data_IF_107816868555
#
_entry.id   IF_107816868555
#
_cell.length_a   1.000
_cell.length_b   1.000
_cell.length_c   1.000
_cell.angle_alpha   90.00
_cell.angle_beta   90.00
_cell.angle_gamma   90.00
#
_symmetry.space_group_name_H-M   'P 1'
#
loop_
_entity.id
_entity.type
_entity.pdbx_description
1 polymer ?
#
# COMPACT_ATOMS: atom_id res chain seq x y z
N UNK A 1 -18.66 29.20 24.17
CA UNK A 1 -18.76 28.90 22.84
C UNK A 1 -18.54 27.19 22.82
N UNK A 2 -18.02 26.48 23.17
CA UNK A 2 -17.88 24.87 23.26
C UNK A 2 -18.92 24.63 24.09
N UNK A 3 -18.91 25.13 25.35
CA UNK A 3 -19.94 25.22 26.64
C UNK A 3 -21.62 25.51 25.79
N UNK A 4 -21.63 26.89 25.38
CA UNK A 4 -22.63 27.12 24.42
C UNK A 4 -23.44 26.08 23.83
N UNK A 5 -22.59 25.34 22.81
CA UNK A 5 -22.56 24.57 21.94
C UNK A 5 -23.13 22.91 22.42
N UNK A 6 -22.37 22.51 23.84
CA UNK A 6 -22.60 21.24 24.03
C UNK A 6 -24.41 21.77 25.12
N UNK A 7 -24.39 22.84 25.58
CA UNK A 7 -25.84 23.56 26.30
C UNK A 7 -26.94 23.21 24.46
N UNK A 8 -26.96 24.29 23.57
CA UNK A 8 -27.77 24.21 22.38
C UNK A 8 -28.07 22.95 22.01
N UNK A 9 -27.04 22.14 21.34
CA UNK A 9 -26.87 20.73 21.31
C UNK A 9 -27.77 20.17 21.77
N UNK A 10 -27.61 20.29 23.04
CA UNK A 10 -28.94 19.44 23.93
C UNK A 10 -30.08 19.86 24.01
N UNK A 11 -30.34 20.87 23.70
CA UNK A 11 -32.04 21.65 24.03
C UNK A 11 -32.70 21.21 22.85
N UNK A 12 -32.03 21.16 21.49
CA UNK A 12 -32.62 21.29 20.16
C UNK A 12 -33.01 19.87 19.69
N UNK A 13 -34.39 19.48 20.01
CA UNK A 13 -35.28 18.68 19.52
C UNK A 13 -34.74 17.92 17.77
N UNK A 14 -34.38 18.83 16.89
CA UNK A 14 -33.99 19.10 15.92
C UNK A 14 -32.01 18.72 15.46
N UNK A 15 -31.98 16.97 15.19
CA UNK A 15 -30.70 16.40 14.45
C UNK A 15 -30.23 17.32 13.51
N UNK A 16 -30.77 18.15 12.90
CA UNK A 16 -30.05 18.13 11.51
C UNK A 16 -29.46 19.41 11.81
N UNK A 17 -30.17 20.23 12.90
CA UNK A 17 -29.49 22.13 13.61
C UNK A 17 -28.19 21.31 14.22
N UNK A 18 -28.39 20.51 14.73
CA UNK A 18 -26.68 19.72 15.80
C UNK A 18 -25.76 19.66 14.77
N UNK A 19 -26.28 18.93 13.97
CA UNK A 19 -25.11 18.76 12.84
C UNK A 19 -24.52 19.64 12.06
N UNK A 20 -25.78 20.76 12.06
CA UNK A 20 -25.37 22.26 11.05
C UNK A 20 -24.81 23.10 11.98
N UNK A 21 -24.73 22.76 13.10
CA UNK A 21 -23.58 23.89 14.60
C UNK A 21 -22.61 23.31 14.27
N UNK A 22 -22.19 21.54 14.55
CA UNK A 22 -21.10 21.23 14.78
C UNK A 22 -19.95 21.87 13.26
N UNK A 23 -20.51 21.86 12.17
CA UNK A 23 -20.43 22.14 10.82
C UNK A 23 -19.47 23.19 10.72
N UNK A 24 -20.56 24.46 10.89
CA UNK A 24 -19.89 25.47 11.56
C UNK A 24 -18.92 26.22 12.79
N UNK A 25 -18.86 25.49 13.73
CA UNK A 25 -17.61 25.67 14.51
C UNK A 25 -16.33 25.00 13.83
N UNK A 26 -16.57 23.76 13.28
CA UNK A 26 -15.67 22.88 12.59
C UNK A 26 -14.83 24.49 11.14
N UNK A 27 -15.91 24.71 10.66
CA UNK A 27 -15.41 25.68 9.76
C UNK A 27 -15.02 27.09 10.93
N UNK A 28 -15.23 27.42 11.14
CA UNK A 28 -15.06 28.67 12.04
C UNK A 28 -13.46 28.84 12.49
N UNK A 29 -13.07 27.13 12.85
CA UNK A 29 -12.40 26.76 13.59
C UNK A 29 -11.10 26.79 12.63
N UNK A 30 -11.44 26.56 11.93
CA UNK A 30 -10.60 26.54 10.41
C UNK A 30 -10.54 27.10 9.81
N UNK A 31 -11.56 28.35 9.63
CA UNK A 31 -11.01 29.52 9.16
C UNK A 31 -10.14 30.74 10.15
N UNK A 32 -10.28 30.27 11.07
CA UNK A 32 -9.76 31.15 12.19
C UNK A 32 -7.83 30.43 12.55
N UNK A 33 -7.61 29.23 11.99
CA UNK A 33 -6.66 28.69 11.63
C UNK A 33 -5.90 29.07 10.55
N UNK A 34 -6.62 29.26 9.25
CA UNK A 34 -6.02 30.13 8.15
C UNK A 34 -5.25 31.24 8.01
N UNK A 35 -6.96 31.84 8.91
CA UNK A 35 -6.65 33.54 8.73
C UNK A 35 -4.89 33.68 9.87
N UNK A 36 -4.83 33.27 10.86
CA UNK A 36 -3.62 33.18 11.56
C UNK A 36 -2.17 32.64 11.27
N UNK A 37 -2.77 31.54 10.30
CA UNK A 37 -1.35 30.91 9.64
C UNK A 37 -1.11 32.02 8.33
N UNK A 38 -2.07 32.73 8.11
CA UNK A 38 -1.51 33.51 6.63
C UNK A 38 -0.65 34.75 7.51
N UNK A 39 -1.10 35.17 8.86
CA UNK A 39 -0.73 36.04 9.51
C UNK A 39 0.98 35.88 9.90
N UNK A 40 0.61 34.64 10.98
CA UNK A 40 1.81 34.39 11.58
C UNK A 40 3.45 33.11 10.27
N UNK A 41 3.08 32.83 9.23
CA UNK A 41 3.68 32.23 8.91
C UNK A 41 4.54 31.11 9.44
N UNK A 42 5.94 31.08 9.37
CA UNK A 42 6.62 30.46 10.24
C UNK A 42 6.68 30.44 11.78
N UNK A 43 6.40 31.37 12.30
CA UNK A 43 5.85 31.58 13.85
C UNK A 43 4.29 30.69 13.99
N UNK A 44 3.46 30.14 13.06
CA UNK A 44 2.63 29.50 13.66
C UNK A 44 2.29 28.72 14.78
N UNK A 45 1.31 28.62 15.37
CA UNK A 45 1.07 27.65 16.52
C UNK A 45 0.18 26.93 16.31
N UNK A 46 0.41 25.23 15.95
CA UNK A 46 -0.53 24.54 15.56
C UNK A 46 -1.49 23.75 16.53
N UNK A 47 -0.47 23.29 18.20
CA UNK A 47 -0.85 22.64 18.93
C UNK A 47 -2.17 23.50 19.36
N UNK A 48 -2.78 24.82 19.78
CA UNK A 48 -3.64 24.86 19.86
C UNK A 48 -4.96 24.48 19.29
N UNK A 49 -4.50 24.44 17.98
CA UNK A 49 -6.32 24.16 17.41
C UNK A 49 -6.20 22.74 17.09
N UNK A 50 -5.15 22.37 17.15
CA UNK A 50 -4.91 20.40 17.49
C UNK A 50 -6.17 20.46 18.96
N UNK A 51 -5.59 20.74 19.83
CA UNK A 51 -6.54 20.19 21.15
C UNK A 51 -7.86 21.21 21.05
N UNK A 52 -7.97 22.03 20.44
CA UNK A 52 -9.68 22.37 20.02
C UNK A 52 -10.23 20.85 19.22
N UNK A 53 -9.31 20.68 18.21
CA UNK A 53 -10.27 19.39 17.32
C UNK A 53 -10.03 18.02 18.16
N UNK A 54 -9.44 17.85 19.12
CA UNK A 54 -9.78 16.11 20.03
C UNK A 54 -10.62 16.89 21.20
N UNK A 55 -10.62 17.90 21.72
CA UNK A 55 -12.02 18.33 22.87
C UNK A 55 -13.18 18.15 21.81
N UNK A 56 -13.06 18.45 20.68
CA UNK A 56 -14.72 19.01 20.15
C UNK A 56 -15.10 17.10 20.22
N UNK A 57 -13.89 16.43 19.15
CA UNK A 57 -13.74 15.00 18.89
C UNK A 57 -14.60 14.72 20.42
N UNK A 58 -13.49 14.22 21.10
CA UNK A 58 -14.11 13.63 22.63
C UNK A 58 -15.76 14.12 22.86
N UNK A 59 -15.47 15.32 23.61
CA UNK A 59 -17.00 15.35 23.59
C UNK A 59 -18.17 15.23 22.84
N UNK A 60 -17.91 15.56 21.49
CA UNK A 60 -18.94 14.98 20.58
C UNK A 60 -19.35 13.22 20.76
N UNK A 61 -18.12 12.43 20.75
CA UNK A 61 -18.04 10.90 20.77
C UNK A 61 -18.26 9.96 21.97
N UNK A 62 -18.32 10.99 23.31
CA UNK A 62 -19.28 10.44 24.48
C UNK A 62 -20.37 10.66 24.67
N UNK A 63 -20.38 11.38 24.36
CA UNK A 63 -22.10 12.03 23.99
C UNK A 63 -23.19 10.74 23.73
N UNK A 64 -23.83 10.08 24.55
CA UNK A 64 -24.80 9.17 23.91
C UNK A 64 -25.87 9.34 23.41
N UNK A 65 -26.29 10.73 23.55
CA UNK A 65 -27.70 11.37 22.64
C UNK A 65 -27.40 10.89 21.43
N UNK A 66 -26.06 11.50 21.32
CA UNK A 66 -26.04 11.56 19.49
C UNK A 66 -25.50 10.32 18.84
N UNK A 67 -25.86 8.78 19.47
CA UNK A 67 -25.17 7.71 18.96
C UNK A 67 -25.89 7.24 17.32
N UNK A 68 -27.14 7.81 17.28
CA UNK A 68 -27.37 7.92 16.16
C UNK A 68 -27.18 9.08 15.18
N UNK A 69 -26.47 10.18 15.18
CA UNK A 69 -25.53 10.88 14.40
C UNK A 69 -24.19 10.75 14.30
N UNK A 70 -23.82 9.43 15.01
CA UNK A 70 -22.24 9.43 14.69
C UNK A 70 -21.63 9.29 13.72
N UNK A 71 -22.13 9.00 12.16
CA UNK A 71 -21.60 9.17 10.79
C UNK A 71 -21.84 10.66 10.49
N UNK A 72 -22.61 11.25 10.97
CA UNK A 72 -22.82 12.71 10.64
C UNK A 72 -21.90 13.37 11.24
N UNK A 73 -21.25 13.41 12.19
CA UNK A 73 -20.54 13.60 13.43
C UNK A 73 -18.54 13.49 12.36
N UNK A 74 -18.60 11.98 12.20
CA UNK A 74 -17.36 11.85 11.65
C UNK A 74 -17.03 12.46 9.95
N UNK A 75 -18.27 12.39 9.44
CA UNK A 75 -18.29 12.87 8.06
C UNK A 75 -17.88 14.46 8.32
N UNK A 76 -18.39 15.40 9.42
CA UNK A 76 -18.14 16.91 9.54
C UNK A 76 -17.00 16.74 9.76
N UNK A 77 -16.24 16.26 10.34
CA UNK A 77 -14.81 15.99 11.04
C UNK A 77 -13.76 15.76 9.63
N UNK A 78 -14.16 14.89 8.84
CA UNK A 78 -13.77 14.73 7.32
C UNK A 78 -13.62 15.62 6.68
N UNK A 79 -14.65 15.93 6.13
CA UNK A 79 -14.98 16.68 5.10
C UNK A 79 -14.10 18.21 5.74
N UNK A 80 -13.79 18.37 7.02
CA UNK A 80 -13.46 19.69 7.47
C UNK A 80 -11.56 19.01 7.31
N UNK A 81 -11.50 18.30 7.71
CA UNK A 81 -9.58 17.60 7.73
C UNK A 81 -9.51 17.83 6.50
N UNK A 82 -9.94 17.63 5.20
CA UNK A 82 -9.57 17.60 4.10
C UNK A 82 -9.49 18.83 3.81
N UNK A 83 -10.32 19.58 4.02
CA UNK A 83 -9.48 21.70 3.87
C UNK A 83 -8.08 21.55 4.71
N UNK A 84 -7.72 20.88 5.03
CA UNK A 84 -6.36 20.94 6.05
C UNK A 84 -5.48 20.48 6.03
N UNK A 85 -5.26 19.36 4.49
CA UNK A 85 -4.42 18.37 4.45
C UNK A 85 -2.56 18.81 4.43
N UNK A 86 -2.10 17.78 4.73
CA UNK A 86 -0.37 18.38 5.10
C UNK A 86 0.02 19.30 3.35
N UNK A 87 -0.74 18.62 2.42
CA UNK A 87 -0.25 19.28 1.20
C UNK A 87 -0.65 20.76 0.74
N UNK A 88 -1.87 21.34 1.06
CA UNK A 88 -1.88 22.66 1.62
C UNK A 88 -1.20 23.33 2.43
N UNK A 89 -1.37 22.75 3.93
CA UNK A 89 -1.06 23.22 4.82
C UNK A 89 0.25 22.56 5.83
N UNK A 90 1.57 22.18 5.25
CA UNK A 90 2.61 21.72 5.78
C UNK A 90 3.06 21.69 7.31
N UNK A 91 2.68 22.95 7.59
CA UNK A 91 2.66 23.28 9.18
C UNK A 91 1.79 22.91 10.01
N UNK A 92 0.80 22.29 9.47
CA UNK A 92 -0.56 21.54 10.29
C UNK A 92 0.07 19.92 10.24
N UNK A 93 0.76 19.73 9.69
CA UNK A 93 1.02 18.33 9.27
C UNK A 93 0.83 17.06 10.57
N UNK A 94 1.56 17.82 11.68
CA UNK A 94 1.67 16.98 13.03
C UNK A 94 0.51 16.65 13.80
N UNK A 95 -0.23 18.38 13.88
CA UNK A 95 -1.38 17.98 14.42
C UNK A 95 -2.18 17.74 13.52
N UNK A 96 -2.52 17.72 12.35
CA UNK A 96 -3.24 16.61 11.65
C UNK A 96 -2.77 15.29 11.57
N UNK A 97 -1.63 14.71 11.77
CA UNK A 97 -1.65 12.99 12.19
C UNK A 97 -2.23 12.75 13.68
N UNK A 98 -1.97 14.02 14.25
CA UNK A 98 -2.60 13.19 16.07
C UNK A 98 -4.10 13.49 15.59
N UNK A 99 -4.69 14.24 14.76
CA UNK A 99 -5.88 13.94 14.94
C UNK A 99 -6.28 13.23 14.64
N UNK A 100 -6.10 12.72 12.81
CA UNK A 100 -6.51 11.41 12.52
C UNK A 100 -6.22 10.55 13.01
N UNK A 101 -4.69 10.46 14.12
CA UNK A 101 -4.86 9.18 14.53
C UNK A 101 -5.50 8.92 16.17
N UNK A 102 -6.56 10.08 16.44
CA UNK A 102 -6.59 9.91 17.66
C UNK A 102 -7.74 8.77 18.27
N UNK A 103 -7.99 8.52 18.81
CA UNK A 103 -8.84 6.87 19.33
C UNK A 103 -10.25 7.51 19.16
N UNK A 104 -10.59 8.42 19.06
CA UNK A 104 -12.27 8.60 19.03
C UNK A 104 -12.15 9.16 17.58
N UNK A 105 -11.65 8.91 16.91
CA UNK A 105 -11.66 9.21 15.26
C UNK A 105 -11.61 8.01 14.60
N UNK A 106 -10.33 7.56 14.74
CA UNK A 106 -9.77 6.29 13.80
C UNK A 106 -10.93 4.88 14.04
N UNK A 107 -10.54 4.36 15.57
CA UNK A 107 -11.18 3.53 16.24
C UNK A 107 -13.19 3.73 15.72
N UNK A 108 -13.17 4.88 15.58
CA UNK A 108 -14.91 4.72 15.58
C UNK A 108 -15.08 4.83 13.95
N UNK A 109 -14.09 5.18 13.30
CA UNK A 109 -14.27 5.25 11.83
C UNK A 109 -13.83 3.48 11.17
N UNK A 110 -13.42 3.19 12.06
CA UNK A 110 -13.19 1.89 11.36
C UNK A 110 -14.20 0.12 12.28
N UNK A 111 -14.36 0.74 12.89
CA UNK A 111 -15.35 -0.14 14.31
C UNK A 111 -16.71 -0.17 13.37
N UNK A 112 -17.21 1.07 13.17
CA UNK A 112 -18.91 1.11 12.76
C UNK A 112 -19.25 0.28 11.08
N UNK A 113 -18.67 -0.67 10.97
CA UNK A 113 -18.87 -1.49 9.61
C UNK A 113 -19.56 -0.84 8.27
N UNK A 114 -19.46 0.41 8.05
CA UNK A 114 -19.56 1.10 6.96
C UNK A 114 -18.68 1.43 5.81
N UNK A 115 -18.91 0.93 4.68
CA UNK A 115 -18.31 1.24 4.34
C UNK A 115 -17.76 2.63 3.75
N UNK A 116 -18.53 3.49 3.44
CA UNK A 116 -18.25 4.91 3.90
C UNK A 116 -17.22 5.62 4.58
N UNK A 117 -17.38 5.01 5.78
CA UNK A 117 -16.78 5.47 7.02
C UNK A 117 -14.80 4.81 6.67
N UNK A 118 -15.20 3.92 6.30
CA UNK A 118 -14.07 3.52 5.75
C UNK A 118 -12.78 3.87 4.73
N UNK A 119 -13.60 4.54 4.06
CA UNK A 119 -13.30 4.87 2.51
C UNK A 119 -13.04 6.41 3.01
N UNK A 120 -13.90 7.26 3.91
CA UNK A 120 -13.24 8.27 4.50
C UNK A 120 -11.82 8.51 5.38
N UNK A 121 -11.81 7.39 5.94
CA UNK A 121 -10.70 7.03 6.53
C UNK A 121 -9.36 7.02 5.81
N UNK A 122 -9.44 5.69 4.99
CA UNK A 122 -8.59 5.36 3.89
C UNK A 122 -8.08 6.52 2.95
N UNK A 123 -8.85 7.21 2.62
CA UNK A 123 -8.16 8.79 2.28
C UNK A 123 -7.88 9.83 2.82
N UNK A 124 -8.25 9.86 3.75
CA UNK A 124 -7.01 10.60 5.01
C UNK A 124 -5.48 10.08 4.80
N UNK A 125 -5.20 8.78 5.06
CA UNK A 125 -4.52 7.94 4.92
C UNK A 125 -3.37 8.27 3.92
N UNK A 126 -4.37 7.99 2.66
CA UNK A 126 -3.48 8.31 0.95
C UNK A 126 -3.38 9.71 0.70
N UNK A 127 -3.60 10.74 2.03
CA UNK A 127 -3.46 11.94 1.44
C UNK A 127 -2.62 12.26 2.06
N UNK A 128 -1.83 11.35 3.46
CA UNK A 128 -1.07 11.85 4.47
C UNK A 128 0.41 10.75 3.65
N UNK A 129 0.30 9.35 2.94
CA UNK A 129 1.06 9.09 2.17
C UNK A 129 1.58 9.60 1.12
N UNK A 130 0.58 10.78 0.02
CA UNK A 130 1.33 11.45 -1.26
C UNK A 130 1.77 12.50 -0.65
N UNK A 131 1.63 13.35 0.66
CA UNK A 131 2.12 14.36 0.58
C UNK A 131 3.73 13.76 1.53
N UNK A 132 4.03 12.27 1.75
CA UNK A 132 5.17 12.10 2.50
C UNK A 132 6.04 11.56 1.16
N UNK A 133 5.30 10.79 -0.03
CA UNK A 133 5.92 10.55 -1.02
C UNK A 133 6.97 11.13 -1.88
N UNK A 134 7.00 12.42 -2.53
CA UNK A 134 8.41 12.97 -2.50
C UNK A 134 9.13 13.07 -2.18
N UNK A 135 9.59 13.30 -0.69
CA UNK A 135 10.62 13.17 0.42
C UNK A 135 11.11 11.81 0.84
N UNK A 136 10.20 10.55 0.41
CA UNK A 136 10.29 9.47 0.68
C UNK A 136 11.25 9.01 -0.33
N UNK A 137 10.74 9.24 -1.65
CA UNK A 137 11.38 9.11 -2.84
C UNK A 137 12.66 9.55 -2.99
N UNK A 138 12.87 10.51 -3.08
CA UNK A 138 14.18 11.19 -2.75
C UNK A 138 15.24 11.51 -1.92
N UNK A 139 14.97 10.35 -0.64
CA UNK A 139 15.67 10.00 0.66
C UNK A 139 16.01 11.51 1.11
N UNK A 140 15.35 12.58 0.75
CA UNK A 140 15.60 13.71 1.48
C UNK A 140 14.93 14.01 2.55
N UNK A 141 14.74 13.64 3.75
CA UNK A 141 14.35 13.63 5.15
C UNK A 141 15.21 14.60 5.78
N UNK A 142 14.68 15.61 6.26
CA UNK A 142 14.99 16.68 7.41
C UNK A 142 14.26 15.82 8.47
N UNK A 143 14.99 16.25 9.68
CA UNK A 143 14.62 15.77 11.35
C UNK A 143 12.91 15.72 11.64
N UNK A 144 12.96 16.43 11.17
CA UNK A 144 11.05 16.80 11.13
C UNK A 144 9.95 16.36 10.07
N UNK A 145 10.75 15.52 9.09
CA UNK A 145 10.05 14.70 8.74
C UNK A 145 10.63 13.20 8.43
N UNK A 146 11.68 12.75 9.11
CA UNK A 146 11.77 11.72 10.00
C UNK A 146 10.96 11.29 10.89
N UNK A 147 10.38 12.31 11.85
CA UNK A 147 9.88 12.16 13.20
C UNK A 147 8.59 12.02 12.35
N UNK A 148 7.94 12.55 11.22
CA UNK A 148 6.26 12.51 10.87
C UNK A 148 6.63 10.86 10.38
N UNK A 149 7.87 10.42 9.54
CA UNK A 149 7.70 9.39 9.00
C UNK A 149 7.51 7.86 10.10
N UNK A 150 8.53 8.12 11.06
CA UNK A 150 8.22 7.12 12.21
C UNK A 150 6.44 7.28 13.13
N UNK A 151 5.94 8.85 12.67
CA UNK A 151 4.45 8.44 13.07
C UNK A 151 3.67 7.28 12.21
N UNK A 152 4.23 7.93 10.81
CA UNK A 152 3.57 7.13 9.65
C UNK A 152 3.32 5.21 10.28
N UNK A 153 5.18 5.27 10.05
CA UNK A 153 5.53 3.85 10.57
C UNK A 153 4.08 3.50 11.89
N UNK A 154 4.17 4.55 12.96
CA UNK A 154 3.52 3.48 13.89
C UNK A 154 1.64 3.80 14.08
N UNK A 155 1.05 4.22 12.53
CA UNK A 155 -0.13 4.09 12.57
C UNK A 155 -0.51 2.94 11.72
N UNK A 156 0.38 2.51 11.08
CA UNK A 156 0.45 2.03 10.05
C UNK A 156 0.53 -0.02 11.07
N UNK A 157 1.87 0.66 11.71
CA UNK A 157 1.33 -0.80 12.69
C UNK A 157 0.32 -1.23 13.57
N UNK A 158 -0.39 0.33 13.98
CA UNK A 158 -1.60 0.06 14.81
C UNK A 158 -2.98 -0.40 13.96
N UNK A 159 -2.71 -0.03 12.89
CA UNK A 159 -3.63 -0.66 12.00
C UNK A 159 -3.73 -2.11 11.45
N UNK A 160 -2.34 -2.35 11.61
CA UNK A 160 -1.56 -3.72 10.99
C UNK A 160 -1.84 -4.82 12.73
N UNK A 161 -2.24 -4.50 13.41
CA UNK A 161 -2.63 -4.94 14.79
C UNK A 161 -3.87 -4.44 15.61
N UNK A 162 -4.82 -3.76 15.12
CA UNK A 162 -5.70 -3.20 15.50
C UNK A 162 -7.04 -3.34 14.86
N UNK A 163 -6.60 -3.13 13.62
CA UNK A 163 -7.73 -2.69 12.00
C UNK A 163 -7.22 -3.96 10.89
N UNK A 164 -7.05 -5.05 11.00
CA UNK A 164 -6.26 -5.69 10.12
C UNK A 164 -6.70 -5.90 8.90
N UNK A 165 -8.68 -6.50 8.93
CA UNK A 165 -9.12 -6.68 7.87
C UNK A 165 -9.40 -5.42 7.34
N UNK A 166 -9.52 -3.86 7.87
CA UNK A 166 -9.35 -2.55 7.02
C UNK A 166 -7.92 -2.61 6.37
N UNK A 167 -6.62 -3.11 6.84
CA UNK A 167 -5.13 -2.70 6.08
C UNK A 167 -5.21 -3.54 5.20
N UNK A 168 -5.95 -4.68 5.05
CA UNK A 168 -5.46 -6.08 4.40
C UNK A 168 -6.48 -5.75 3.07
N UNK A 169 -7.72 -4.54 3.17
CA UNK A 169 -8.24 -4.65 1.76
C UNK A 169 -8.08 -3.73 1.22
N UNK A 170 -7.33 -2.26 2.10
CA UNK A 170 -6.72 -1.51 1.50
C UNK A 170 -5.44 -1.42 1.01
N UNK A 171 -4.73 -2.41 1.31
CA UNK A 171 -3.03 -2.67 1.03
C UNK A 171 -2.74 -2.41 -0.33
N UNK A 172 -3.36 -2.38 -1.36
CA UNK A 172 -3.14 -2.53 -2.90
C UNK A 172 -2.97 -0.82 -3.17
N UNK A 173 -3.65 0.17 -2.65
CA UNK A 173 -4.02 1.61 -2.73
C UNK A 173 -3.24 1.87 -1.60
N UNK A 174 -2.35 1.48 -0.44
CA UNK A 174 -1.47 2.16 0.00
C UNK A 174 -0.03 1.73 -0.61
N UNK A 175 0.13 0.44 -1.29
CA UNK A 175 1.17 -0.01 -1.65
C UNK A 175 1.52 0.88 -3.44
N UNK A 176 0.35 1.39 -3.59
CA UNK A 176 0.72 2.01 -5.10
C UNK A 176 1.00 3.25 -4.57
N UNK A 177 0.37 3.94 -3.40
CA UNK A 177 1.09 5.43 -3.14
C UNK A 177 2.00 5.63 -2.41
N UNK A 178 3.14 4.26 -2.12
CA UNK A 178 4.12 4.50 -1.61
C UNK A 178 5.31 4.25 -2.37
N UNK A 179 6.74 5.19 -2.41
CA UNK A 179 7.96 4.60 -3.19
C UNK A 179 8.23 3.58 -2.37
N UNK A 180 9.14 2.36 -4.16
CA UNK A 180 9.77 1.31 -3.88
C UNK A 180 10.99 0.95 -2.88
N UNK A 181 11.60 2.35 -2.40
CA UNK A 181 12.08 2.31 -1.38
C UNK A 181 11.84 2.47 0.33
N UNK A 182 10.61 2.64 0.49
CA UNK A 182 9.73 2.59 1.41
C UNK A 182 9.19 1.08 2.14
N UNK A 183 10.18 0.01 2.04
CA UNK A 183 10.23 -1.25 2.16
C UNK A 183 10.12 -1.81 3.55
N UNK A 184 10.00 -1.10 4.85
CA UNK A 184 9.80 -1.34 6.48
C UNK A 184 7.77 -1.01 6.42
N UNK A 185 7.88 0.10 5.71
CA UNK A 185 6.26 0.41 5.68
C UNK A 185 5.58 -0.24 4.80
N UNK A 186 5.95 -0.35 3.72
CA UNK A 186 5.44 -2.06 2.92
C UNK A 186 5.14 -2.94 3.38
N UNK A 187 6.12 -3.48 4.14
CA UNK A 187 5.96 -4.67 5.09
C UNK A 187 4.95 -4.94 5.85
N UNK A 188 5.01 -3.57 6.91
CA UNK A 188 3.86 -3.29 7.60
C UNK A 188 2.41 -3.54 7.02
N UNK A 189 2.31 -3.20 5.28
CA UNK A 189 1.40 -3.10 5.12
C UNK A 189 0.78 -4.36 4.55
N UNK A 190 1.55 -4.88 4.02
CA UNK A 190 1.52 -6.15 3.34
C UNK A 190 1.54 -7.76 4.58
N UNK A 191 1.78 -7.60 5.88
CA UNK A 191 1.49 -8.09 7.12
C UNK A 191 0.34 -8.29 7.44
N UNK A 192 -0.76 -7.23 6.96
CA UNK A 192 -1.73 -7.08 7.41
C UNK A 192 -2.75 -8.67 7.25
N UNK A 193 -2.92 -9.34 8.01
CA UNK A 193 -3.98 -10.44 7.81
C UNK A 193 -5.64 -10.68 8.12
N UNK A 194 -6.41 -10.56 7.53
CA UNK A 194 -7.85 -10.75 7.80
C UNK A 194 -8.09 -11.64 9.13
N UNK A 195 -8.87 -10.89 9.95
CA UNK A 195 -9.36 -12.25 11.43
C UNK A 195 -10.23 -12.93 10.91
N UNK A 196 -10.73 -12.93 10.08
CA UNK A 196 -11.07 -14.69 9.61
C UNK A 196 -9.87 -15.67 9.89
N UNK A 197 -8.72 -15.27 9.19
CA UNK A 197 -7.40 -16.35 8.62
C UNK A 197 -6.82 -16.06 10.08
N UNK A 198 -6.54 -15.10 10.68
CA UNK A 198 -5.98 -15.16 11.96
C UNK A 198 -6.81 -16.44 13.14
N UNK A 199 -8.33 -16.38 13.08
CA UNK A 199 -8.95 -17.16 13.83
C UNK A 199 -8.73 -18.65 13.70
N UNK A 200 -8.69 -18.95 12.46
CA UNK A 200 -8.28 -20.49 11.67
C UNK A 200 -6.47 -20.50 11.92
N UNK A 201 -5.94 -19.74 12.18
CA UNK A 201 -4.54 -19.83 13.05
C UNK A 201 -4.54 -20.18 14.39
N UNK A 202 -5.63 -19.22 15.16
CA UNK A 202 -5.39 -19.08 16.67
C UNK A 202 -6.05 -20.65 16.66
N UNK A 203 -7.34 -21.34 16.09
CA UNK A 203 -7.86 -22.35 16.21
C UNK A 203 -6.79 -23.55 16.33
N UNK A 204 -5.72 -23.43 15.95
CA UNK A 204 -4.57 -24.62 15.60
C UNK A 204 -4.40 -25.01 13.67
N UNK A 205 -5.41 -24.47 13.29
CA UNK A 205 -5.00 -24.86 12.21
C UNK A 205 -3.69 -24.34 11.39
N UNK A 206 -2.94 -25.18 10.77
CA UNK A 206 -1.69 -25.19 10.15
C UNK A 206 -1.90 -24.26 8.90
N UNK A 207 -0.65 -23.79 8.94
CA UNK A 207 -0.85 -22.96 7.69
C UNK A 207 -1.18 -23.80 6.42
N UNK A 208 -0.39 -24.66 6.06
CA UNK A 208 -1.02 -25.65 5.29
C UNK A 208 -2.32 -25.64 4.62
N UNK A 209 -3.06 -26.14 6.14
CA UNK A 209 -4.45 -25.93 5.59
C UNK A 209 -5.41 -25.11 5.52
N UNK A 210 -5.21 -23.64 5.46
CA UNK A 210 -5.61 -22.61 5.77
C UNK A 210 -5.06 -22.27 4.25
N UNK A 211 -3.73 -23.04 3.35
CA UNK A 211 -3.35 -22.71 2.28
C UNK A 211 -4.69 -23.17 0.92
N UNK A 212 -4.44 -24.98 1.50
CA UNK A 212 -5.88 -25.61 0.44
C UNK A 212 -7.03 -25.03 0.81
N UNK A 213 -7.58 -24.03 2.08
CA UNK A 213 -8.97 -23.46 1.87
C UNK A 213 -8.64 -22.08 1.58
N UNK A 214 -7.85 -21.71 0.84
CA UNK A 214 -7.41 -20.02 0.42
C UNK A 214 -8.98 -19.29 0.11
N UNK A 215 -9.17 -18.31 0.39
CA UNK A 215 -10.33 -17.53 -0.43
C UNK A 215 -9.54 -16.75 -1.37
N UNK A 216 -10.30 -16.19 -2.21
CA UNK A 216 -9.74 -14.87 -2.54
C UNK A 216 -10.43 -13.66 -1.67
N UNK A 217 -8.97 -13.32 -1.83
CA UNK A 217 -8.92 -11.88 -0.70
C UNK A 217 -9.89 -10.72 -1.34
N UNK A 218 -10.95 -9.76 -0.06
CA UNK A 218 -11.21 -8.82 0.12
C UNK A 218 -10.73 -8.02 -0.55
N UNK A 219 -10.48 -7.08 -1.72
CA UNK A 219 -9.29 -5.91 -2.20
C UNK A 219 -10.37 -4.61 -2.37
N UNK A 220 -10.35 -3.99 -1.87
CA UNK A 220 -11.18 -2.11 -2.38
C UNK A 220 -11.22 -2.01 -3.99
N UNK A 221 -11.91 -1.90 -4.25
CA UNK A 221 -11.82 -1.61 -5.83
C UNK A 221 -11.43 -0.69 -6.30
N UNK A 222 -11.40 -0.48 -7.71
CA UNK A 222 -10.73 0.97 -8.50
C UNK A 222 -8.63 1.02 -8.58
N UNK A 223 -8.62 0.11 -8.62
CA UNK A 223 -7.24 -1.24 -9.04
C UNK A 223 -7.30 -0.62 -10.33
N UNK A 224 -8.96 -1.01 -11.31
CA UNK A 224 -8.22 -1.25 -12.81
C UNK A 224 -8.44 0.39 -13.38
N UNK A 225 -8.90 1.68 -12.73
CA UNK A 225 -8.72 2.17 -13.25
C UNK A 225 -7.48 3.01 -13.88
N UNK A 226 -6.47 3.03 -13.62
CA UNK A 226 -5.25 3.14 -14.54
C UNK A 226 -4.84 2.60 -15.97
N UNK A 227 -5.66 1.08 -15.66
CA UNK A 227 -6.00 -0.14 -17.26
C UNK A 227 -7.32 0.99 -18.02
N UNK A 228 -8.40 1.08 -17.63
CA UNK A 228 -9.17 1.74 -18.25
C UNK A 228 -8.57 3.12 -18.81
N UNK A 229 -7.70 4.07 -18.00
CA UNK A 229 -7.85 5.43 -18.37
C UNK A 229 -6.48 5.50 -19.18
N UNK A 230 -5.61 4.43 -19.58
CA UNK A 230 -4.92 4.13 -20.90
C UNK A 230 -5.28 3.53 -21.79
N UNK A 231 -6.78 3.01 -21.59
CA UNK A 231 -7.12 2.42 -23.12
C UNK A 231 -6.56 0.58 -23.21
N UNK A 232 -6.03 0.18 -22.47
CA UNK A 232 -5.54 -1.08 -22.16
C UNK A 232 -6.38 -1.81 -22.07
N UNK A 233 -7.42 -1.55 -20.80
CA UNK A 233 -8.22 -2.83 -20.49
C UNK A 233 -8.76 -3.78 -21.86
N UNK A 234 -9.27 -3.19 -22.58
CA UNK A 234 -9.88 -3.77 -23.59
C UNK A 234 -8.88 -5.18 -24.36
N UNK A 235 -7.78 -4.05 -25.06
CA UNK A 235 -6.66 -5.21 -26.01
C UNK A 235 -6.14 -6.45 -24.72
N UNK A 236 -5.93 -6.06 -23.84
CA UNK A 236 -6.01 -6.71 -23.05
C UNK A 236 -6.22 -7.76 -22.48
N UNK A 237 -7.84 -7.55 -22.44
CA UNK A 237 -8.98 -8.84 -22.19
C UNK A 237 -8.69 -9.19 -23.56
N UNK A 238 -8.83 -9.12 -24.68
CA UNK A 238 -8.80 -9.38 -25.87
C UNK A 238 -7.46 -10.49 -25.51
N UNK A 239 -6.25 -10.21 -25.89
CA UNK A 239 -4.89 -11.29 -25.70
C UNK A 239 -5.63 -12.06 -24.27
N UNK A 240 -5.62 -11.78 -23.12
CA UNK A 240 -6.09 -13.15 -22.03
C UNK A 240 -6.90 -13.98 -22.96
N UNK A 241 -7.85 -13.93 -23.69
CA UNK A 241 -8.95 -14.66 -23.87
C UNK A 241 -8.69 -16.20 -25.37
N UNK A 242 -7.96 -14.60 -26.20
CA UNK A 242 -7.67 -14.81 -27.43
C UNK A 242 -6.73 -15.19 -28.08
N UNK A 243 -5.66 -14.42 -27.06
CA UNK A 243 -4.33 -14.72 -27.82
C UNK A 243 -3.64 -13.65 -28.83
N UNK A 244 -4.99 -12.80 -28.82
CA UNK A 244 -4.76 -11.47 -29.76
C UNK A 244 -5.02 -10.31 -29.41
N UNK A 245 -4.43 -9.10 -29.61
CA UNK A 245 -3.46 -9.10 -31.21
C UNK A 245 -2.29 -9.96 -31.17
N UNK A 246 -1.50 -10.40 -32.11
CA UNK A 246 -0.33 -11.09 -31.10
C UNK A 246 0.87 -9.52 -31.02
N UNK A 247 0.81 -8.52 -31.68
CA UNK A 247 1.60 -7.69 -31.43
C UNK A 247 1.35 -6.84 -30.20
N UNK A 248 0.01 -7.35 -29.06
CA UNK A 248 0.19 -6.61 -28.35
C UNK A 248 1.11 -6.71 -27.14
N UNK A 249 1.86 -7.88 -27.11
CA UNK A 249 3.06 -7.95 -25.93
C UNK A 249 4.08 -6.72 -26.68
N UNK A 250 4.57 -6.84 -27.74
CA UNK A 250 5.76 -5.46 -28.33
C UNK A 250 5.10 -4.31 -27.96
N UNK A 251 4.09 -4.02 -28.22
CA UNK A 251 3.72 -2.71 -27.74
C UNK A 251 2.89 -2.56 -26.18
N UNK A 252 2.88 -3.46 -25.49
CA UNK A 252 2.92 -3.15 -23.78
C UNK A 252 3.87 -2.34 -23.48
N UNK A 253 5.16 -3.40 -23.53
CA UNK A 253 6.36 -2.13 -23.20
C UNK A 253 6.86 -0.89 -23.64
N UNK A 254 6.27 -0.76 -24.21
CA UNK A 254 6.43 1.03 -24.33
C UNK A 254 4.96 1.50 -23.70
N UNK A 255 3.65 0.52 -23.99
CA UNK A 255 2.20 1.37 -22.90
C UNK A 255 2.51 1.67 -21.93
N UNK A 256 3.57 1.05 -20.89
CA UNK A 256 3.99 1.20 -20.03
C UNK A 256 4.81 2.45 -19.14
N UNK A 257 5.54 2.86 -20.59
CA UNK A 257 6.61 4.36 -20.23
C UNK A 257 5.80 5.04 -19.80
N UNK A 258 5.91 6.19 -18.73
CA UNK A 258 5.90 7.27 -18.63
C UNK A 258 5.35 8.35 -19.49
N UNK A 259 4.20 9.17 -19.55
CA UNK A 259 4.30 10.01 -20.90
C UNK A 259 4.25 11.39 -20.11
N UNK A 260 5.25 11.41 -18.72
CA UNK A 260 5.79 12.52 -18.13
C UNK A 260 7.29 13.09 -18.38
N UNK A 261 7.07 14.05 -19.00
CA UNK A 261 8.06 15.06 -19.12
C UNK A 261 8.36 15.30 -17.31
N UNK A 262 9.46 14.70 -16.93
CA UNK A 262 9.24 14.89 -15.39
C UNK A 262 10.24 16.22 -15.63
N UNK A 263 10.44 17.32 -15.02
CA UNK A 263 11.08 19.09 -15.24
C UNK A 263 11.98 18.01 -14.08
N UNK A 264 13.51 17.68 -14.41
CA UNK A 264 14.39 17.35 -13.55
C UNK A 264 15.14 18.55 -13.62
N UNK A 265 15.16 19.04 -12.07
CA UNK A 265 16.11 19.89 -11.82
C UNK A 265 17.65 19.24 -12.25
N UNK A 266 18.63 20.15 -12.83
CA UNK A 266 19.79 19.30 -13.50
C UNK A 266 20.77 19.00 -12.26
N UNK A 267 20.64 20.08 -11.21
CA UNK A 267 21.52 19.96 -10.33
C UNK A 267 21.27 18.84 -9.28
N UNK A 268 19.87 18.04 -9.38
CA UNK A 268 19.99 16.70 -8.51
C UNK A 268 20.22 15.63 -8.68
N UNK A 269 21.81 15.38 -8.27
CA UNK A 269 21.91 13.78 -8.68
C UNK A 269 21.86 13.32 -7.20
N UNK A 270 20.75 12.00 -6.95
CA UNK A 270 20.41 11.24 -5.90
C UNK A 270 21.95 10.45 -5.74
N UNK A 271 22.47 10.50 -4.41
CA UNK A 271 23.65 9.54 -4.15
C UNK A 271 23.55 8.01 -4.32
N UNK A 272 22.63 7.42 -4.23
CA UNK A 272 21.93 6.46 -5.15
C UNK A 272 21.14 6.46 -6.33
N UNK A 273 21.52 7.07 -7.11
CA UNK A 273 20.87 7.96 -8.60
C UNK A 273 20.65 5.53 -9.33
N UNK A 274 21.99 4.65 -9.26
CA UNK A 274 22.00 3.57 -9.49
C UNK A 274 20.72 2.83 -8.58
N UNK A 275 19.89 2.87 -7.99
CA UNK A 275 19.28 2.08 -7.03
C UNK A 275 17.89 2.20 -7.11
N UNK A 276 17.39 4.02 -6.93
CA UNK A 276 16.61 4.14 -6.81
C UNK A 276 16.33 5.54 -8.35
N UNK A 277 15.72 5.16 -9.66
CA UNK A 277 15.69 6.12 -10.57
C UNK A 277 14.73 7.30 -10.31
N UNK A 278 15.31 8.52 -10.26
CA UNK A 278 14.41 9.56 -9.85
C UNK A 278 13.69 9.90 -10.61
N UNK A 279 13.93 9.80 -11.88
CA UNK A 279 12.77 9.93 -13.75
C UNK A 279 11.92 8.68 -13.18
N UNK A 280 10.72 8.89 -13.40
CA UNK A 280 9.55 7.51 -13.46
C UNK A 280 9.83 7.64 -15.28
N UNK A 281 10.59 6.36 -15.76
CA UNK A 281 10.77 5.77 -16.60
C UNK A 281 8.99 5.15 -16.84
N UNK A 282 8.60 5.02 -15.72
CA UNK A 282 7.34 3.81 -15.83
C UNK A 282 6.30 4.87 -15.17
N UNK A 283 4.92 4.25 -15.68
CA UNK A 283 4.09 4.78 -15.08
C UNK A 283 3.40 3.97 -13.75
N UNK A 284 3.89 3.72 -12.91
CA UNK A 284 4.27 2.42 -11.89
C UNK A 284 2.84 2.84 -11.90
N UNK A 285 1.79 3.08 -11.35
CA UNK A 285 0.47 3.26 -10.84
C UNK A 285 -0.43 2.07 -12.51
N UNK A 286 -0.10 2.32 -13.02
CA UNK A 286 -0.51 1.52 -14.58
C UNK A 286 0.12 -0.04 -14.45
N UNK A 287 1.57 -0.26 -14.42
CA UNK A 287 2.32 -1.35 -13.99
C UNK A 287 1.61 -1.91 -13.09
N UNK A 288 1.24 -1.22 -11.65
CA UNK A 288 0.43 -2.46 -10.86
C UNK A 288 -0.54 -2.48 -10.76
N UNK A 289 -1.35 -1.87 -11.96
CA UNK A 289 -2.75 -2.17 -11.86
C UNK A 289 -2.72 -3.18 -13.25
N UNK A 290 -2.06 -3.34 -14.08
CA UNK A 290 -2.17 -4.62 -15.09
C UNK A 290 -1.49 -5.47 -14.50
N UNK A 291 -0.68 -5.58 -13.64
CA UNK A 291 0.05 -7.04 -12.99
C UNK A 291 -1.62 -7.72 -11.69
N UNK A 292 -1.78 -6.28 -11.17
CA UNK A 292 -3.02 -7.23 -10.41
C UNK A 292 -4.04 -7.26 -11.22
N UNK A 293 -4.34 -6.64 -12.06
CA UNK A 293 -5.30 -6.95 -12.85
C UNK A 293 -5.66 -8.80 -13.09
N UNK A 294 -4.62 -8.73 -14.12
CA UNK A 294 -3.82 -10.15 -14.67
C UNK A 294 -3.98 -10.99 -13.40
N UNK A 295 -3.12 -11.02 -12.67
CA UNK A 295 -3.95 -11.92 -11.57
C UNK A 295 -4.93 -11.94 -11.16
N UNK A 296 -5.80 -11.21 -10.27
CA UNK A 296 -7.19 -11.03 -10.65
C UNK A 296 -7.92 -11.76 -11.16
N UNK A 297 -7.94 -11.40 -12.61
CA UNK A 297 -8.52 -12.17 -13.48
C UNK A 297 -8.27 -13.96 -13.76
N UNK A 298 -6.79 -14.17 -13.89
CA UNK A 298 -6.47 -15.75 -13.61
C UNK A 298 -6.95 -16.23 -12.23
N UNK A 299 -6.95 -15.81 -11.07
CA UNK A 299 -7.70 -16.45 -10.08
C UNK A 299 -9.55 -16.57 -10.12
N UNK A 300 -9.84 -15.81 -10.84
CA UNK A 300 -11.25 -15.79 -10.81
C UNK A 300 -11.46 -17.22 -12.01
N UNK A 301 -10.71 -17.09 -13.04
CA UNK A 301 -11.04 -18.38 -14.12
C UNK A 301 -10.69 -19.37 -14.29
N UNK A 302 -9.92 -19.87 -12.94
CA UNK A 302 -9.30 -20.83 -12.13
C UNK A 302 -10.29 -21.51 -11.55
N UNK A 303 -11.17 -20.78 -11.05
CA UNK A 303 -12.30 -21.37 -10.35
C UNK A 303 -13.49 -22.47 -11.28
N UNK A 304 -13.64 -21.54 -12.94
CA UNK A 304 -14.52 -22.12 -12.85
C UNK A 304 -14.41 -23.34 -14.35
N UNK A 305 -13.15 -24.12 -13.34
CA UNK A 305 -12.99 -25.88 -13.71
C UNK A 305 -12.54 -26.06 -15.42
N UNK A 306 -13.68 -25.67 -16.11
CA UNK A 306 -13.90 -26.42 -17.41
C UNK A 306 -13.18 -26.08 -18.44
N UNK A 307 -12.98 -25.02 -18.80
CA UNK A 307 -12.52 -24.31 -20.30
C UNK A 307 -11.61 -23.24 -20.71
N UNK A 308 -10.48 -22.88 -19.67
CA UNK A 308 -9.75 -21.52 -19.42
C UNK A 308 -8.38 -22.15 -19.40
N UNK A 309 -7.74 -22.83 -20.11
CA UNK A 309 -6.07 -22.86 -19.88
C UNK A 309 -5.41 -22.11 -20.48
N UNK A 310 -6.02 -22.07 -22.03
CA UNK A 310 -5.44 -20.78 -22.61
C UNK A 310 -5.19 -19.45 -22.01
N UNK A 311 -6.06 -19.22 -21.19
CA UNK A 311 -6.46 -17.58 -20.57
C UNK A 311 -5.37 -17.75 -19.79
N UNK A 312 -4.65 -18.96 -18.86
CA UNK A 312 -3.43 -19.07 -18.17
C UNK A 312 -2.23 -18.92 -18.82
N UNK A 313 -2.31 -19.66 -19.87
CA UNK A 313 -1.23 -19.65 -21.08
C UNK A 313 -0.59 -18.02 -21.00
N UNK A 314 -1.53 -17.51 -21.92
CA UNK A 314 -1.86 -16.09 -22.02
C UNK A 314 -1.02 -15.15 -21.15
N UNK A 315 -1.55 -15.11 -19.48
CA UNK A 315 -1.26 -14.44 -18.40
C UNK A 315 0.31 -14.59 -18.35
N UNK A 316 0.33 -16.21 -18.49
CA UNK A 316 1.95 -16.45 -18.22
C UNK A 316 3.14 -16.14 -19.13
N UNK A 317 2.76 -15.64 -20.55
CA UNK A 317 3.32 -15.19 -21.86
C UNK A 317 3.43 -13.78 -21.25
N UNK A 318 2.45 -13.24 -20.95
CA UNK A 318 2.83 -11.59 -20.83
C UNK A 318 3.44 -11.30 -19.63
N UNK A 319 3.79 -12.00 -18.37
CA UNK A 319 4.94 -11.60 -17.68
C UNK A 319 5.93 -12.17 -17.96
N UNK A 320 5.91 -13.37 -18.77
CA UNK A 320 7.43 -13.89 -19.53
C UNK A 320 8.28 -13.04 -20.69
N UNK A 321 7.44 -11.92 -21.18
CA UNK A 321 7.33 -10.98 -22.47
C UNK A 321 8.05 -10.01 -21.38
N UNK A 322 7.45 -9.33 -20.58
CA UNK A 322 7.70 -8.37 -19.86
C UNK A 322 8.97 -8.42 -18.87
N UNK A 323 9.27 -9.45 -18.66
CA UNK A 323 10.75 -10.39 -17.57
C UNK A 323 11.90 -10.11 -18.73
N UNK A 324 11.73 -10.52 -19.78
CA UNK A 324 12.45 -10.30 -20.89
C UNK A 324 12.84 -9.13 -21.95
N UNK A 325 11.82 -8.06 -21.83
CA UNK A 325 11.60 -7.07 -22.89
C UNK A 325 12.11 -6.19 -22.09
N UNK A 326 11.77 -5.60 -20.90
CA UNK A 326 12.04 -4.95 -20.04
C UNK A 326 13.62 -4.44 -19.67
N UNK A 327 13.66 -3.50 -19.57
CA UNK A 327 15.18 -2.87 -19.00
C UNK A 327 15.23 -3.07 -17.18
N UNK A 328 16.35 -2.68 -16.69
CA UNK A 328 16.67 -3.26 -15.33
C UNK A 328 15.54 -2.58 -14.27
N UNK A 329 15.16 -1.44 -14.61
CA UNK A 329 14.26 -0.80 -13.86
C UNK A 329 12.64 -0.98 -14.09
N UNK A 330 12.48 -1.56 -15.41
CA UNK A 330 10.87 -1.98 -15.37
C UNK A 330 11.18 -3.47 -14.99
N UNK A 331 12.09 -4.20 -14.87
CA UNK A 331 12.17 -5.65 -14.34
C UNK A 331 12.11 -5.75 -12.60
N UNK A 332 13.12 -4.68 -12.21
CA UNK A 332 12.69 -4.27 -10.75
C UNK A 332 10.67 -4.09 -10.16
N UNK A 333 10.47 -2.79 -10.62
CA UNK A 333 9.40 -2.41 -10.64
C UNK A 333 8.56 -3.59 -11.10
N UNK A 334 8.50 -4.86 -12.24
CA UNK A 334 7.86 -5.73 -12.56
C UNK A 334 7.91 -6.54 -11.07
N UNK A 335 8.94 -7.03 -10.82
CA UNK A 335 9.32 -8.18 -9.80
C UNK A 335 8.81 -8.01 -8.04
N UNK A 336 8.73 -6.41 -8.02
CA UNK A 336 8.36 -5.78 -6.85
C UNK A 336 6.76 -6.02 -6.70
N UNK A 337 5.90 -5.41 -8.06
CA UNK A 337 4.50 -5.74 -8.06
C UNK A 337 4.26 -7.27 -7.50
N UNK A 338 5.20 -8.42 -8.44
CA UNK A 338 4.60 -9.76 -8.30
C UNK A 338 4.48 -9.33 -6.37
N UNK A 339 6.01 -9.30 -6.37
CA UNK A 339 6.12 -9.97 -4.92
C UNK A 339 4.93 -9.20 -3.76
N UNK A 340 4.90 -8.14 -3.99
CA UNK A 340 3.50 -7.38 -2.93
C UNK A 340 2.89 -7.97 -3.28
N UNK A 341 2.25 -9.20 -3.88
CA UNK A 341 0.64 -9.79 -3.66
C UNK A 341 1.36 -11.02 -2.70
N UNK A 342 2.26 -11.54 -2.28
CA UNK A 342 2.71 -12.73 -1.51
C UNK A 342 2.60 -12.13 0.19
N UNK A 343 1.07 -11.90 0.25
CA UNK A 343 0.87 -11.83 1.93
C UNK A 343 0.28 -13.01 2.46
N UNK A 344 -0.28 -12.96 3.39
CA UNK A 344 -1.31 -14.10 4.25
C UNK A 344 -1.62 -15.25 2.95
N UNK A 345 -1.64 -16.77 3.64
CA UNK A 345 -2.38 -17.87 2.62
C UNK A 345 -3.90 -17.23 2.03
N UNK A 346 -3.84 -17.20 1.07
CA UNK A 346 -5.14 -16.63 -0.34
C UNK A 346 -4.32 -17.15 -1.53
N UNK A 347 -5.92 -17.00 -1.86
CA UNK A 347 -5.81 -17.44 -3.60
C UNK A 347 -5.01 -16.56 -4.65
N UNK A 348 -5.12 -15.15 -4.25
CA UNK A 348 -3.88 -14.69 -4.97
C UNK A 348 -2.82 -14.84 -4.77
N UNK A 349 -1.97 -14.91 -3.44
CA UNK A 349 -0.47 -15.40 -2.58
C UNK A 349 -0.21 -16.93 -3.59
N UNK A 350 -1.03 -17.53 -3.68
CA UNK A 350 -0.64 -19.07 -4.20
C UNK A 350 -0.47 -19.16 -6.21
N UNK A 351 -0.81 -18.12 -6.63
CA UNK A 351 -1.31 -18.07 -8.18
C UNK A 351 -0.09 -16.82 -8.42
N UNK A 352 0.47 -15.65 -7.61
CA UNK A 352 1.54 -14.75 -7.58
C UNK A 352 2.94 -15.97 -7.35
N UNK A 353 2.94 -16.63 -6.25
CA UNK A 353 3.63 -17.67 -5.88
C UNK A 353 3.72 -18.78 -7.05
N UNK A 354 3.04 -19.23 -7.72
CA UNK A 354 3.23 -20.61 -8.55
C UNK A 354 3.94 -19.60 -9.93
N UNK A 355 3.05 -18.47 -10.11
CA UNK A 355 3.95 -17.44 -11.23
C UNK A 355 5.45 -17.26 -11.06
N UNK A 356 5.62 -16.94 -9.92
CA UNK A 356 7.17 -16.05 -9.39
C UNK A 356 7.99 -17.49 -9.93
N UNK A 357 8.06 -18.91 -9.40
CA UNK A 357 8.34 -20.33 -9.46
C UNK A 357 8.58 -20.34 -10.83
N UNK A 358 7.58 -20.28 -11.70
CA UNK A 358 7.06 -20.55 -13.01
C UNK A 358 8.07 -19.72 -13.92
N UNK A 359 8.73 -18.32 -13.36
CA UNK A 359 9.33 -17.20 -14.27
C UNK A 359 11.00 -17.76 -13.63
N UNK A 360 11.15 -18.17 -12.75
CA UNK A 360 12.40 -18.40 -12.48
C UNK A 360 12.89 -19.65 -12.94
N UNK A 361 11.90 -20.62 -12.93
CA UNK A 361 12.15 -21.88 -13.75
C UNK A 361 12.85 -21.85 -15.35
N UNK A 362 12.11 -20.53 -15.89
CA UNK A 362 11.64 -20.52 -17.08
C UNK A 362 12.15 -19.76 -18.05
N UNK A 363 13.55 -18.81 -17.52
CA UNK A 363 13.72 -17.79 -17.57
C UNK A 363 15.50 -17.83 -17.41
N UNK A 364 16.32 -18.25 -18.16
CA UNK A 364 17.59 -18.47 -18.10
C UNK A 364 18.51 -17.32 -17.98
N UNK A 365 18.18 -16.23 -17.76
CA UNK A 365 18.67 -15.26 -17.31
C UNK A 365 19.32 -14.59 -15.73
N UNK A 366 20.90 -15.14 -15.47
CA UNK A 366 20.93 -14.88 -13.74
C UNK A 366 20.52 -13.76 -13.32
N UNK A 367 20.87 -12.53 -14.65
CA UNK A 367 20.78 -11.53 -13.57
C UNK A 367 19.22 -11.14 -13.08
N UNK A 368 18.28 -12.14 -13.73
CA UNK A 368 16.68 -11.51 -13.38
C UNK A 368 16.64 -12.42 -12.18
N UNK A 369 17.45 -13.73 -11.81
CA UNK A 369 17.15 -14.33 -10.59
C UNK A 369 18.17 -13.74 -9.83
N UNK A 370 19.04 -12.67 -9.83
CA UNK A 370 19.86 -12.14 -9.26
C UNK A 370 19.00 -10.98 -8.32
N UNK A 371 17.86 -10.21 -8.78
CA UNK A 371 17.06 -9.29 -9.25
C UNK A 371 16.70 -9.63 -8.03
N UNK A 372 15.57 -10.65 -8.30
CA UNK A 372 14.91 -11.54 -7.48
C UNK A 372 14.95 -11.50 -6.34
N UNK A 373 16.48 -12.21 -6.28
CA UNK A 373 16.79 -12.37 -4.67
C UNK A 373 17.14 -11.17 -3.95
N UNK A 374 17.69 -10.37 -4.90
CA UNK A 374 18.14 -8.66 -4.41
C UNK A 374 16.49 -8.62 -3.56
N UNK A 375 15.52 -8.25 -4.02
CA UNK A 375 14.46 -8.05 -3.71
C UNK A 375 14.25 -8.56 -2.20
N UNK A 376 13.91 -9.55 -2.82
CA UNK A 376 14.01 -10.88 -1.42
C UNK A 376 14.77 -10.20 -0.21
N UNK A 377 15.74 -10.23 -0.20
CA UNK A 377 16.87 -9.58 0.79
C UNK A 377 16.64 -8.47 0.89
N UNK A 378 16.03 -7.54 0.13
CA UNK A 378 16.01 -6.10 0.48
C UNK A 378 14.69 -6.14 1.24
N UNK A 379 13.54 -6.56 1.47
CA UNK A 379 12.02 -7.09 2.24
C UNK A 379 12.45 -8.08 3.05
N UNK A 380 13.53 -9.03 3.44
CA UNK A 380 14.01 -9.68 4.39
C UNK A 380 14.58 -9.12 5.47
N UNK A 381 15.60 -8.11 5.45
CA UNK A 381 16.57 -7.50 6.46
C UNK A 381 16.11 -6.15 6.46
N UNK A 382 14.88 -5.93 6.20
CA UNK A 382 14.42 -4.71 7.03
C UNK A 382 14.04 -5.03 8.89
N UNK A 383 13.87 -4.35 9.90
CA UNK A 383 13.01 -4.56 11.04
C UNK A 383 11.87 -5.19 10.72
N UNK A 384 11.42 -5.88 11.46
CA UNK A 384 10.24 -6.76 11.28
C UNK A 384 9.10 -5.56 11.29
N UNK A 385 7.88 -6.27 10.92
CA UNK A 385 7.43 -7.97 10.76
C UNK A 385 8.03 -7.86 8.97
N UNK A 386 7.45 -9.44 8.88
CA UNK A 386 7.31 -9.79 7.62
C UNK A 386 6.65 -10.40 6.71
N UNK A 387 6.09 -10.51 5.38
CA UNK A 387 4.69 -11.24 5.07
C UNK A 387 4.98 -12.43 5.28
N UNK A 388 3.88 -12.97 5.35
CA UNK A 388 3.94 -14.86 5.68
C UNK A 388 4.23 -14.84 4.07
N UNK A 389 3.90 -14.89 2.94
CA UNK A 389 3.73 -15.57 1.72
C UNK A 389 5.42 -14.85 1.31
N UNK A 390 5.86 -13.99 1.27
CA UNK A 390 7.25 -13.09 1.13
C UNK A 390 8.10 -14.55 1.69
N UNK A 391 8.11 -14.78 3.33
CA UNK A 391 8.82 -15.92 3.45
C UNK A 391 8.79 -17.41 3.36
N UNK A 392 7.49 -17.79 2.83
CA UNK A 392 7.40 -19.29 1.97
C UNK A 392 7.96 -18.99 0.55
N UNK A 393 7.80 -17.83 -0.38
CA UNK A 393 8.00 -17.63 -1.58
C UNK A 393 9.89 -17.84 -1.49
N UNK A 394 10.25 -17.13 -0.65
CA UNK A 394 12.08 -17.21 -0.41
C UNK A 394 12.44 -18.74 0.00
N UNK A 395 12.02 -19.46 1.24
CA UNK A 395 11.81 -20.57 0.92
C UNK A 395 12.01 -21.63 0.39
N UNK A 396 10.81 -21.79 -0.37
CA UNK A 396 10.52 -22.26 -1.60
C UNK A 396 11.89 -22.44 -2.85
N UNK A 397 12.32 -21.29 -3.33
CA UNK A 397 12.47 -20.85 -3.98
C UNK A 397 14.22 -21.48 -4.00
N UNK A 398 14.63 -21.13 -2.44
CA UNK A 398 16.00 -21.22 -1.79
C UNK A 398 16.46 -22.43 -1.49
N UNK A 399 15.36 -23.52 -1.46
CA UNK A 399 15.12 -25.04 -0.83
C UNK A 399 15.17 -26.13 -2.10
N UNK A 400 14.35 -25.34 -3.44
CA UNK A 400 14.51 -26.81 -4.22
C UNK A 400 15.56 -26.15 -5.20
N UNK A 401 16.19 -27.14 -5.64
CA UNK A 401 17.54 -27.55 -6.48
C UNK A 401 16.66 -27.06 -7.91
N UNK A 402 15.96 -26.93 -8.18
CA UNK A 402 15.29 -26.77 -9.50
C UNK A 402 15.25 -25.72 -9.98
N UNK A 403 15.43 -25.03 -8.85
CA UNK A 403 15.09 -23.58 -9.00
C UNK A 403 16.48 -22.95 -9.23
N UNK A 404 18.11 -23.08 -8.72
CA UNK A 404 18.97 -22.74 -9.12
C UNK A 404 19.09 -21.20 -8.61
N UNK A 405 19.06 -21.21 -7.20
CA UNK A 405 18.78 -19.68 -6.61
C UNK A 405 19.56 -19.82 -5.64
N UNK A 406 20.99 -19.46 -5.35
CA UNK A 406 21.75 -19.95 -4.49
C UNK A 406 22.65 -18.50 -4.56
N UNK A 407 23.45 -17.99 -3.69
CA UNK A 407 24.56 -17.18 -4.31
C UNK A 407 25.14 -17.45 -4.83
N UNK A 408 25.87 -18.60 -4.91
CA UNK A 408 26.86 -19.26 -5.84
C UNK A 408 27.01 -19.00 -7.53
N UNK A 409 25.23 -19.25 -7.77
CA UNK A 409 25.34 -18.93 -9.22
C UNK A 409 24.64 -17.83 -9.93
N UNK A 410 25.06 -16.68 -8.78
CA UNK A 410 24.71 -15.19 -8.92
C UNK A 410 26.05 -14.88 -9.48
N UNK A 411 25.83 -13.80 -10.64
CA UNK A 411 26.95 -12.78 -10.62
C UNK A 411 27.86 -11.76 -10.00
N UNK A 412 27.81 -12.20 -8.70
CA UNK A 412 28.40 -11.47 -7.61
C UNK A 412 29.95 -11.30 -7.89
N UNK A 413 30.53 -9.88 -8.50
CA UNK A 413 31.54 -9.80 -8.76
C UNK A 413 32.38 -9.12 -7.18
N UNK A 414 32.23 -9.34 -5.84
CA UNK A 414 33.28 -9.41 -4.98
C UNK A 414 32.99 -10.06 -3.93
N UNK A 415 33.91 -10.94 -3.71
CA UNK A 415 33.96 -11.87 -2.79
C UNK A 415 33.28 -11.80 -1.23
N UNK A 416 33.35 -10.45 -0.96
CA UNK A 416 32.74 -10.05 0.53
C UNK A 416 31.53 -9.42 0.47
N UNK A 417 30.78 -8.87 -0.75
CA UNK A 417 29.44 -8.71 -1.04
C UNK A 417 28.69 -10.34 -1.27
N UNK A 418 29.33 -11.84 -1.55
CA UNK A 418 28.76 -12.84 -1.77
C UNK A 418 28.81 -13.44 -0.34
N UNK A 419 30.23 -13.10 0.38
CA UNK A 419 29.68 -13.83 2.17
C UNK A 419 28.57 -12.74 2.61
N UNK A 420 28.53 -11.59 2.78
CA UNK A 420 27.22 -10.77 2.46
C UNK A 420 25.97 -11.52 2.43
N UNK A 421 26.25 -11.78 1.29
CA UNK A 421 25.09 -12.04 0.51
C UNK A 421 24.65 -13.97 1.02
N UNK A 422 25.49 -14.28 1.55
CA UNK A 422 25.49 -15.67 1.98
C UNK A 422 24.71 -15.73 3.66
N UNK A 423 25.77 -15.05 4.17
CA UNK A 423 24.68 -14.37 5.60
C UNK A 423 23.43 -14.31 5.83
N UNK A 424 23.09 -13.21 4.95
CA UNK A 424 22.06 -12.53 4.73
C UNK A 424 20.44 -13.62 4.49
N UNK A 425 20.86 -14.90 3.21
CA UNK A 425 20.30 -15.91 2.86
C UNK A 425 20.24 -16.78 3.85
N UNK A 426 21.48 -17.49 4.49
CA UNK A 426 21.39 -17.84 5.77
C UNK A 426 20.18 -17.71 6.79
N UNK A 427 20.57 -16.12 6.99
CA UNK A 427 19.42 -15.67 8.37
C UNK A 427 18.12 -15.73 8.01
N UNK A 428 17.75 -15.39 6.45
CA UNK A 428 16.13 -15.56 5.84
C UNK A 428 16.05 -16.68 6.16
N UNK A 429 17.26 -17.94 5.74
CA UNK A 429 16.27 -18.95 6.04
C UNK A 429 15.62 -19.68 7.11
N UNK A 430 16.61 -19.47 7.89
CA UNK A 430 15.90 -19.01 9.54
C UNK A 430 14.68 -19.10 9.79
N UNK A 431 14.39 -17.70 9.66
CA UNK A 431 13.41 -16.99 9.81
C UNK A 431 11.98 -17.72 8.96
N UNK A 432 12.36 -18.50 7.40
CA UNK A 432 11.76 -19.67 7.00
C UNK A 432 11.32 -20.64 7.81
N UNK A 433 12.01 -21.18 8.73
CA UNK A 433 12.12 -22.30 9.04
C UNK A 433 11.26 -22.40 11.19
N UNK A 434 10.87 -21.15 11.52
CA UNK A 434 10.33 -20.61 13.00
C UNK A 434 9.21 -20.15 12.39
N UNK A 435 8.31 -20.96 12.68
CA UNK A 435 6.68 -20.69 12.87
C UNK A 435 5.96 -20.64 11.63
#
# INVERSE_FOLDING_TARGET
MLSEFVSRYRDSLNPDANITVLRQILDSITEQLLKNYVKTQENFQSGPYCKLYEILLEKVTEDRTLERYRFHIKKAFYDNLVKLIPQKIPIFAFSWVEIISHPCFMEKLLTDGRAKSMQMFHDLLKYLLEFMEPFLRRVALTHSLRLLYKSVLRIFTILMNKFPNFLSQCYYSFCDSIPLNCIQLRNIILCAIPETVINLIKDGHQYAEVEQNALIPDVLPGFEEPLISSGLNLPLNRFLREGEPKDFLVSLGQALLSNAKTESDPNFQPKNSFIYPSNQNYNIKLFNSLIFYIGSYSVAISQDNFHNSHTLIHSYQIFHHLASSLDTEGRYILFNSIINHLRYPNKHTQWFLSLLCHLVLNISDVFIKELIARIFLERLMTSDPYPWGLRVAFKELVCKKEYQFSPDEFNISSNELLQLTMQAFGICRQYSEDR
#
